data_IF_008264128209
#
_entry.id   IF_008264128209
#
_cell.length_a   1.000
_cell.length_b   1.000
_cell.length_c   1.000
_cell.angle_alpha   90.00
_cell.angle_beta   90.00
_cell.angle_gamma   90.00
#
_symmetry.space_group_name_H-M   'P 1'
#
loop_
_entity.id
_entity.type
_entity.pdbx_description
1 polymer ?
#
# COMPACT_ATOMS: atom_id res chain seq x y z
N UNK A 1 36.88 54.48 -2.16
CA UNK A 1 37.48 53.31 -1.03
C UNK A 1 36.01 51.81 -0.93
N UNK A 2 36.49 50.93 -1.22
CA UNK A 2 36.08 49.68 -1.95
C UNK A 2 36.54 48.98 -0.84
N UNK A 3 36.01 48.49 0.09
CA UNK A 3 36.69 47.38 1.28
C UNK A 3 36.88 46.49 0.64
N UNK A 4 38.14 45.78 0.27
CA UNK A 4 38.93 44.35 -0.18
C UNK A 4 39.13 43.62 0.64
N UNK A 5 37.88 42.59 1.19
CA UNK A 5 38.18 41.29 2.18
C UNK A 5 37.68 40.53 2.06
N UNK A 6 37.78 39.87 0.76
CA UNK A 6 37.39 38.19 -0.02
C UNK A 6 38.56 37.14 0.74
N UNK A 7 38.50 36.95 2.53
CA UNK A 7 39.21 36.16 2.56
C UNK A 7 39.06 34.79 1.52
N UNK A 8 40.31 34.34 1.39
CA UNK A 8 40.40 33.14 0.31
C UNK A 8 39.97 32.50 1.31
N UNK A 9 38.68 31.28 0.70
CA UNK A 9 38.44 30.24 1.37
C UNK A 9 38.92 29.16 0.87
N UNK A 10 39.72 27.93 1.54
CA UNK A 10 40.81 27.04 1.91
C UNK A 10 40.09 26.30 0.53
N UNK A 11 41.10 25.97 -0.62
CA UNK A 11 40.71 25.22 -1.81
C UNK A 11 39.87 24.03 -1.45
N UNK A 12 40.05 22.96 -0.55
CA UNK A 12 39.66 21.97 0.21
C UNK A 12 38.14 22.15 0.43
N UNK A 13 37.38 23.38 0.91
CA UNK A 13 36.04 23.73 1.41
C UNK A 13 35.32 23.88 0.14
N UNK A 14 35.66 24.67 -1.09
CA UNK A 14 35.56 24.53 -2.33
C UNK A 14 35.32 22.89 -3.10
N UNK A 15 36.26 21.96 -3.11
CA UNK A 15 36.23 20.80 -3.77
C UNK A 15 35.32 20.02 -2.77
N UNK A 16 34.50 20.42 -1.59
CA UNK A 16 33.65 19.47 -0.84
C UNK A 16 32.32 19.84 -1.59
N UNK A 17 32.59 21.24 -1.74
CA UNK A 17 30.85 21.72 -1.80
C UNK A 17 30.16 20.80 -3.38
N UNK A 18 31.80 21.31 -4.56
CA UNK A 18 31.28 21.03 -5.54
C UNK A 18 31.34 19.39 -6.06
N UNK A 19 31.54 18.29 -5.12
CA UNK A 19 31.19 17.32 -5.15
C UNK A 19 30.04 16.72 -4.44
N UNK A 20 29.30 17.65 -3.25
CA UNK A 20 28.23 17.53 -2.72
C UNK A 20 27.17 17.74 -3.97
N UNK A 21 27.05 18.79 -4.37
CA UNK A 21 26.02 19.28 -5.31
C UNK A 21 26.29 17.97 -6.39
N UNK A 22 27.55 17.97 -6.89
CA UNK A 22 27.35 16.78 -8.22
C UNK A 22 26.50 15.29 -7.66
N UNK A 23 26.93 14.89 -6.26
CA UNK A 23 25.71 13.93 -5.95
C UNK A 23 24.78 14.18 -5.61
N UNK A 24 23.96 15.44 -5.84
CA UNK A 24 22.50 16.12 -5.21
C UNK A 24 22.06 15.94 -7.18
N UNK A 25 23.05 16.46 -7.78
CA UNK A 25 22.38 16.61 -9.00
C UNK A 25 22.20 15.34 -10.09
N UNK A 26 23.08 13.97 -9.46
CA UNK A 26 23.47 12.90 -9.83
C UNK A 26 22.33 12.29 -9.61
N UNK A 27 21.55 12.52 -8.55
CA UNK A 27 20.34 11.53 -7.84
C UNK A 27 19.04 12.21 -7.89
N UNK A 28 19.10 13.34 -8.21
CA UNK A 28 17.57 14.42 -9.32
C UNK A 28 17.77 13.50 -10.88
N UNK A 29 18.63 13.70 -11.17
CA UNK A 29 18.55 12.76 -12.80
C UNK A 29 18.24 11.81 -12.47
N UNK A 30 18.81 11.24 -12.25
CA UNK A 30 18.40 8.95 -11.33
C UNK A 30 16.84 9.35 -11.15
N UNK A 31 16.50 10.27 -10.46
CA UNK A 31 14.72 9.95 -9.68
C UNK A 31 14.25 10.67 -11.11
N UNK A 32 14.65 11.82 -11.86
CA UNK A 32 13.59 12.22 -13.24
C UNK A 32 13.94 10.51 -14.18
N UNK A 33 14.34 9.66 -14.28
CA UNK A 33 14.82 8.95 -15.46
C UNK A 33 14.05 7.78 -14.80
N UNK A 34 13.94 7.45 -13.56
CA UNK A 34 12.95 6.70 -13.05
C UNK A 34 11.26 6.86 -13.09
N UNK A 35 11.06 8.04 -12.96
CA UNK A 35 9.47 8.54 -13.07
C UNK A 35 9.42 8.73 -14.93
N UNK A 36 10.18 8.51 -15.47
CA UNK A 36 10.00 8.82 -17.34
C UNK A 36 9.81 7.46 -17.68
N UNK A 37 10.94 6.42 -16.95
CA UNK A 37 10.47 4.67 -17.06
C UNK A 37 9.55 4.41 -16.77
N UNK A 38 8.80 4.55 -15.57
CA UNK A 38 7.57 4.26 -14.60
C UNK A 38 6.23 5.04 -15.43
N UNK A 39 6.13 6.37 -16.52
CA UNK A 39 5.20 6.61 -17.41
C UNK A 39 5.28 5.79 -18.83
N UNK A 40 6.30 5.37 -18.88
CA UNK A 40 6.22 4.50 -20.00
C UNK A 40 5.65 3.03 -19.50
N UNK A 41 6.31 2.74 -18.55
CA UNK A 41 6.27 1.17 -18.29
C UNK A 41 4.71 0.83 -17.94
N UNK A 42 3.92 2.28 -17.32
CA UNK A 42 2.23 2.19 -17.01
C UNK A 42 1.71 2.33 -18.32
N UNK A 43 1.86 2.97 -19.04
CA UNK A 43 1.16 3.18 -20.32
C UNK A 43 0.81 1.87 -20.99
N UNK A 44 2.39 1.29 -20.92
CA UNK A 44 2.11 -0.39 -22.09
C UNK A 44 1.80 -1.26 -20.88
N UNK A 45 1.95 -1.05 -19.49
CA UNK A 45 0.72 -2.17 -18.73
C UNK A 45 -0.39 -1.55 -18.64
N UNK A 46 -0.94 -0.46 -19.40
CA UNK A 46 -2.60 0.15 -19.01
C UNK A 46 -3.18 -0.37 -20.15
N UNK A 47 -2.79 -0.96 -21.12
CA UNK A 47 -3.25 -0.89 -22.82
C UNK A 47 -3.67 -2.68 -22.51
N UNK A 48 -3.43 -3.32 -21.40
CA UNK A 48 -3.91 -4.80 -21.28
C UNK A 48 -4.79 -4.82 -20.15
N UNK A 49 -6.35 -5.04 -20.49
CA UNK A 49 -7.17 -5.90 -20.41
C UNK A 49 -8.72 -4.92 -20.17
N UNK A 50 -9.62 -5.57 -20.62
CA UNK A 50 -10.80 -5.53 -21.49
C UNK A 50 -11.76 -4.77 -20.70
N UNK A 51 -11.73 -3.13 -20.50
CA UNK A 51 -12.40 -2.63 -20.09
C UNK A 51 -12.52 -2.43 -18.56
N UNK A 52 -10.78 -2.86 -17.91
CA UNK A 52 -10.97 -2.37 -16.25
C UNK A 52 -9.40 -2.36 -16.52
N UNK A 53 -8.67 -0.67 -16.23
CA UNK A 53 -7.66 -0.66 -15.87
C UNK A 53 -7.19 -1.30 -15.02
N UNK A 54 -5.56 -1.84 -15.22
CA UNK A 54 -5.05 -1.95 -13.70
C UNK A 54 -4.19 -0.83 -12.58
N UNK A 55 -4.05 -1.17 -11.81
CA UNK A 55 -4.28 -0.10 -10.71
C UNK A 55 -2.97 -0.59 -10.12
N UNK A 56 -1.94 0.53 -10.40
CA UNK A 56 -0.44 0.63 -10.11
C UNK A 56 -0.37 0.75 -8.58
N UNK A 57 0.73 1.72 -8.05
CA UNK A 57 1.51 2.00 -6.75
C UNK A 57 0.71 3.24 -6.93
N UNK A 58 0.48 4.67 -7.95
CA UNK A 58 0.29 5.66 -8.13
C UNK A 58 -1.22 5.74 -7.71
N UNK A 59 -2.30 4.86 -7.70
CA UNK A 59 -3.06 4.87 -7.25
C UNK A 59 -3.60 4.46 -5.46
N UNK A 60 -2.57 3.65 -5.63
CA UNK A 60 -2.63 3.33 -4.04
C UNK A 60 -1.54 4.43 -3.06
N UNK A 61 -1.02 4.94 -3.84
CA UNK A 61 -1.01 6.47 -3.00
C UNK A 61 -1.82 7.19 -3.05
N UNK A 62 -2.69 7.65 -3.85
CA UNK A 62 -3.81 8.23 -3.53
C UNK A 62 -4.83 8.21 -2.82
N UNK A 63 -4.83 6.56 -2.58
CA UNK A 63 -5.91 5.97 -1.84
C UNK A 63 -5.18 5.77 -0.34
N UNK A 64 -4.57 5.72 -0.12
CA UNK A 64 -3.81 5.53 1.76
C UNK A 64 -2.79 6.67 1.86
N UNK A 65 -2.57 7.47 1.20
CA UNK A 65 -2.05 9.03 1.28
C UNK A 65 -0.57 8.60 1.32
N UNK A 66 -0.17 7.88 1.08
CA UNK A 66 1.77 7.78 1.25
C UNK A 66 2.26 7.82 -0.24
N UNK A 67 4.07 8.29 0.04
CA UNK A 67 4.55 8.47 -1.03
C UNK A 67 5.62 7.26 -1.51
N UNK A 68 6.33 7.14 -2.02
CA UNK A 68 7.78 6.42 -2.29
C UNK A 68 8.02 6.22 -0.91
N UNK A 69 8.69 7.42 -0.73
CA UNK A 69 9.50 6.96 0.60
C UNK A 69 9.27 6.51 1.88
N UNK A 70 7.40 6.41 2.44
CA UNK A 70 6.94 5.21 3.09
C UNK A 70 7.23 4.33 3.16
N UNK A 71 7.60 3.55 1.97
CA UNK A 71 7.58 2.41 1.38
C UNK A 71 8.94 2.10 1.13
N UNK A 72 10.14 2.52 0.92
CA UNK A 72 11.30 1.79 0.65
C UNK A 72 11.70 1.08 1.74
N UNK A 73 11.91 0.12 1.54
CA UNK A 73 13.04 -0.94 2.33
C UNK A 73 11.62 -1.43 3.25
N UNK A 74 10.69 -1.20 3.02
CA UNK A 74 9.43 -1.36 3.98
C UNK A 74 9.08 -3.15 3.15
N UNK A 75 8.79 -4.18 4.22
CA UNK A 75 8.01 -5.64 3.66
C UNK A 75 6.74 -4.87 3.76
N UNK A 76 5.95 -5.24 2.55
CA UNK A 76 4.58 -5.13 2.42
C UNK A 76 3.89 -6.31 1.98
N UNK A 77 2.86 -6.54 2.88
CA UNK A 77 1.85 -7.81 1.84
C UNK A 77 0.34 -7.19 1.44
N UNK A 78 0.13 -7.64 0.01
CA UNK A 78 -0.87 -7.59 -1.24
C UNK A 78 -1.79 -8.47 -1.24
N UNK A 79 -2.52 -7.88 -0.61
CA UNK A 79 -4.13 -9.63 -0.05
C UNK A 79 -5.29 -8.94 -1.54
N UNK A 80 -5.37 -10.21 -2.16
CA UNK A 80 -5.73 -10.33 -3.69
C UNK A 80 -5.33 -9.51 -4.49
N UNK A 81 -3.65 -9.70 -4.74
CA UNK A 81 -2.60 -9.08 -5.65
C UNK A 81 -3.30 -9.44 -7.16
N UNK A 82 -3.97 -10.40 -7.19
CA UNK A 82 -4.69 -10.97 -8.62
C UNK A 82 -3.39 -10.36 -9.88
N UNK A 83 -3.17 -9.46 -10.65
CA UNK A 83 -2.20 -9.13 -11.54
C UNK A 83 -0.93 -8.65 -11.39
N UNK A 84 -0.61 -8.38 -9.76
CA UNK A 84 0.31 -7.77 -9.05
C UNK A 84 0.75 -6.38 -9.87
N UNK A 85 -0.16 -5.79 -10.42
CA UNK A 85 1.08 -4.63 -11.13
C UNK A 85 1.32 -3.28 -9.71
N UNK A 86 0.53 -3.62 -8.68
CA UNK A 86 0.96 -2.74 -7.25
C UNK A 86 2.36 -2.94 -7.37
N UNK A 87 2.61 -4.60 -7.04
CA UNK A 87 3.55 -5.07 -6.13
C UNK A 87 5.00 -4.60 -7.06
N UNK A 88 4.76 -4.89 -8.16
CA UNK A 88 5.65 -5.06 -9.14
C UNK A 88 6.44 -3.33 -9.64
N UNK A 89 5.37 -2.15 -9.26
CA UNK A 89 5.63 -0.85 -9.47
C UNK A 89 6.46 -0.66 -7.97
N UNK A 90 6.02 -1.10 -6.71
CA UNK A 90 6.53 -1.18 -5.38
C UNK A 90 7.93 -1.76 -5.27
N UNK A 91 7.81 -2.94 -5.86
CA UNK A 91 9.47 -3.65 -5.50
C UNK A 91 10.49 -2.51 -6.88
N UNK A 92 9.82 -1.72 -7.65
CA UNK A 92 10.65 -0.69 -8.34
C UNK A 92 11.37 0.04 -8.28
N UNK A 93 10.46 0.73 -6.83
CA UNK A 93 10.75 1.57 -5.48
C UNK A 93 11.49 1.35 -4.59
N UNK A 94 11.77 -0.16 -4.47
CA UNK A 94 12.72 -0.68 -3.55
C UNK A 94 11.76 -1.20 -1.92
N UNK A 95 10.69 -1.34 -2.59
CA UNK A 95 9.66 -2.39 -1.38
C UNK A 95 9.86 -3.68 -1.44
N UNK A 96 9.69 -4.29 -0.51
CA UNK A 96 9.39 -5.66 -0.21
C UNK A 96 8.46 -6.23 -0.14
N UNK A 97 7.51 -7.05 -1.48
CA UNK A 97 6.34 -7.34 -1.09
C UNK A 97 6.00 -8.93 -1.40
N UNK A 98 4.93 -9.45 -0.49
CA UNK A 98 4.62 -10.90 -0.48
C UNK A 98 3.29 -10.55 -1.56
N UNK A 99 3.07 -11.36 -2.18
CA UNK A 99 1.58 -11.52 -2.79
C UNK A 99 1.14 -12.64 -2.03
N UNK A 100 -0.25 -12.07 -2.00
CA UNK A 100 -1.09 -13.11 -1.36
C UNK A 100 -2.74 -13.51 -2.05
N UNK A 101 -3.03 -14.58 -2.61
CA UNK A 101 -3.86 -14.84 -2.91
C UNK A 101 -4.39 -16.29 -3.27
N UNK A 102 -5.74 -16.75 -3.23
CA UNK A 102 -6.29 -17.94 -3.12
C UNK A 102 -5.60 -18.99 -4.05
N UNK A 103 -6.08 -18.19 -5.43
CA UNK A 103 -6.00 -18.81 -6.77
C UNK A 103 -4.40 -19.20 -6.90
N UNK A 104 -3.35 -18.68 -6.16
CA UNK A 104 -1.67 -19.42 -6.05
C UNK A 104 -1.69 -20.94 -5.66
N UNK A 105 -2.88 -21.24 -4.87
CA UNK A 105 -3.03 -23.09 -5.22
C UNK A 105 -2.59 -23.50 -6.30
N UNK A 106 -2.74 -22.68 -7.30
CA UNK A 106 -3.05 -23.51 -8.70
C UNK A 106 -1.95 -23.13 -9.42
N UNK A 107 -0.55 -24.10 -9.92
CA UNK A 107 0.15 -23.50 -10.84
C UNK A 107 -0.25 -24.09 -12.47
N UNK A 108 -1.40 -23.79 -12.89
CA UNK A 108 -1.99 -23.95 -13.77
C UNK A 108 -2.30 -23.06 -14.54
N UNK A 109 -2.02 -21.57 -13.97
CA UNK A 109 -2.26 -20.38 -14.70
C UNK A 109 -0.53 -19.72 -15.02
N UNK A 110 -0.38 -19.82 -16.31
CA UNK A 110 0.90 -19.32 -16.60
C UNK A 110 1.92 -18.14 -16.04
N UNK A 111 1.17 -17.48 -15.91
CA UNK A 111 0.99 -15.96 -15.17
C UNK A 111 1.46 -16.31 -13.66
N UNK A 112 0.89 -16.85 -12.95
CA UNK A 112 0.78 -17.22 -11.99
C UNK A 112 2.61 -17.94 -11.96
N UNK A 113 2.89 -18.88 -12.66
CA UNK A 113 4.10 -18.98 -12.79
C UNK A 113 5.22 -18.33 -12.72
N UNK A 114 4.75 -17.69 -14.15
CA UNK A 114 5.58 -15.69 -13.93
C UNK A 114 6.22 -14.74 -12.84
N UNK A 115 5.37 -14.95 -12.28
CA UNK A 115 4.97 -14.04 -11.11
C UNK A 115 5.60 -15.15 -10.15
N UNK A 116 5.53 -16.23 -9.88
CA UNK A 116 6.27 -17.12 -8.94
C UNK A 116 8.13 -16.97 -9.13
N UNK A 117 8.06 -17.00 -10.20
CA UNK A 117 10.46 -16.77 -10.44
C UNK A 117 10.19 -15.12 -10.10
N UNK A 118 9.71 -14.48 -9.79
CA UNK A 118 10.21 -12.89 -9.35
C UNK A 118 9.28 -12.28 -8.00
N UNK A 119 8.69 -12.97 -7.28
CA UNK A 119 7.98 -12.70 -6.05
C UNK A 119 7.31 -13.94 -5.25
N UNK A 120 7.67 -13.72 -3.82
CA UNK A 120 7.11 -14.50 -2.95
C UNK A 120 5.45 -14.42 -2.76
N UNK A 121 5.12 -15.47 -3.39
CA UNK A 121 3.70 -15.88 -3.59
C UNK A 121 3.10 -16.97 -2.58
N UNK A 122 2.08 -16.28 -1.72
CA UNK A 122 1.30 -17.22 -0.90
C UNK A 122 0.03 -17.90 -1.13
N UNK A 123 -0.40 -18.70 -1.33
CA UNK A 123 -1.59 -19.10 -1.21
C UNK A 123 -2.24 -19.03 0.25
N UNK A 124 -3.35 -18.43 0.31
CA UNK A 124 -3.87 -18.28 1.31
C UNK A 124 -5.35 -17.16 1.83
N UNK A 125 -6.14 -17.59 2.54
CA UNK A 125 -7.67 -16.74 2.94
C UNK A 125 -7.37 -15.54 3.65
N UNK A 126 -7.84 -14.42 3.70
CA UNK A 126 -7.45 -13.46 4.25
C UNK A 126 -8.17 -13.45 5.83
N UNK A 127 -9.08 -14.47 5.91
CA UNK A 127 -10.05 -14.83 7.04
C UNK A 127 -8.56 -15.42 8.16
N UNK A 128 -7.65 -15.87 7.39
CA UNK A 128 -6.83 -16.97 8.38
C UNK A 128 -5.46 -16.65 7.14
N UNK A 129 -5.06 -15.95 7.71
CA UNK A 129 -3.39 -15.66 7.16
C UNK A 129 -2.19 -16.64 7.34
N UNK A 130 -1.56 -17.44 6.17
CA UNK A 130 -0.50 -18.14 6.86
C UNK A 130 0.54 -17.62 6.83
N UNK A 131 0.48 -16.66 7.63
CA UNK A 131 2.22 -15.95 8.03
C UNK A 131 1.91 -15.38 9.39
N UNK A 132 3.68 -15.31 10.17
CA UNK A 132 3.24 -14.74 11.76
C UNK A 132 2.56 -13.54 11.71
N UNK A 133 2.50 -13.27 13.48
CA UNK A 133 2.33 -11.95 13.46
C UNK A 133 3.35 -10.61 13.39
N UNK A 134 3.21 -9.48 13.67
CA UNK A 134 4.46 -8.66 12.92
C UNK A 134 4.94 -9.07 12.38
N UNK A 135 4.96 -9.56 10.82
CA UNK A 135 5.87 -9.63 10.10
C UNK A 135 5.75 -8.90 8.70
N UNK A 136 4.89 -7.95 9.01
CA UNK A 136 5.28 -6.65 7.95
C UNK A 136 5.23 -5.43 8.30
N UNK A 137 5.62 -4.27 7.68
CA UNK A 137 5.22 -2.88 8.04
C UNK A 137 4.20 -2.19 7.55
N UNK A 138 3.44 -3.08 6.09
CA UNK A 138 2.39 -2.35 5.62
C UNK A 138 1.80 -3.79 4.88
N UNK A 139 0.57 -3.75 5.78
CA UNK A 139 -0.32 -4.49 4.33
C UNK A 139 -2.04 -3.99 3.90
N UNK A 140 -1.82 -4.58 2.32
CA UNK A 140 -3.07 -3.76 1.93
C UNK A 140 -4.25 -4.94 1.59
N UNK A 141 -5.12 -4.66 2.02
CA UNK A 141 -6.41 -5.86 1.35
C UNK A 141 -7.13 -4.81 0.67
N UNK A 142 -6.80 -4.76 -0.95
CA UNK A 142 -7.82 -4.00 -1.60
C UNK A 142 -8.82 -4.73 -2.25
N UNK A 143 -9.79 -3.99 -2.24
CA UNK A 143 -11.16 -4.81 -3.22
C UNK A 143 -11.34 -6.08 -2.14
N UNK A 144 -10.47 -7.10 -1.46
CA UNK A 144 -10.85 -8.42 -1.35
C UNK A 144 -11.68 -7.95 0.28
N UNK A 145 -11.76 -7.35 1.07
CA UNK A 145 -11.97 -7.24 2.40
C UNK A 145 -13.78 -6.72 1.99
N UNK A 146 -13.98 -5.63 1.60
CA UNK A 146 -15.11 -5.03 1.20
C UNK A 146 -15.97 -5.92 -0.16
N UNK A 147 -15.51 -6.20 -0.98
CA UNK A 147 -16.25 -6.76 -2.45
C UNK A 147 -16.24 -8.39 -1.67
N UNK A 148 -15.50 -9.13 -0.67
CA UNK A 148 -15.32 -10.34 -0.81
C UNK A 148 -15.68 -11.32 0.44
N UNK A 149 -15.68 -10.59 1.56
CA UNK A 149 -16.15 -10.76 2.61
C UNK A 149 -17.38 -10.64 3.21
N UNK A 150 -17.97 -10.69 4.01
CA UNK A 150 -19.55 -10.34 4.42
C UNK A 150 -19.66 -11.14 6.11
N UNK A 151 -20.85 -10.56 6.39
CA UNK A 151 -21.03 -10.90 8.22
C UNK A 151 -20.19 -10.58 8.73
N UNK A 152 -19.83 -11.40 9.72
CA UNK A 152 -19.13 -11.37 11.27
C UNK A 152 -17.29 -11.02 10.52
N UNK A 153 -17.31 -12.18 9.22
CA UNK A 153 -15.85 -12.72 8.80
C UNK A 153 -15.35 -11.37 8.35
N UNK A 154 -16.20 -10.40 8.35
CA UNK A 154 -14.92 -9.09 7.76
C UNK A 154 -14.22 -8.29 9.24
N UNK A 155 -15.18 -8.60 9.93
CA UNK A 155 -14.35 -8.11 11.46
C UNK A 155 -13.08 -8.57 11.60
N UNK A 156 -12.83 -10.35 11.50
CA UNK A 156 -12.16 -11.56 11.78
C UNK A 156 -10.96 -10.94 10.25
N UNK A 157 -11.32 -10.66 9.40
CA UNK A 157 -10.50 -10.47 8.16
C UNK A 157 -9.63 -9.18 8.56
N UNK A 158 -10.28 -8.54 8.90
CA UNK A 158 -10.03 -6.94 9.39
C UNK A 158 -8.65 -7.12 10.86
N UNK A 159 -9.04 -8.03 11.56
CA UNK A 159 -8.15 -8.37 12.90
C UNK A 159 -7.17 -9.00 12.03
N UNK A 160 -7.43 -9.84 11.07
CA UNK A 160 -6.41 -11.19 11.05
C UNK A 160 -5.18 -9.70 10.01
N UNK A 161 -5.69 -9.27 9.31
CA UNK A 161 -5.13 -8.40 8.40
C UNK A 161 -4.04 -7.87 9.68
N UNK A 162 -5.21 -6.99 10.18
CA UNK A 162 -3.90 -5.76 11.31
C UNK A 162 -3.15 -7.13 12.10
N UNK A 163 -3.03 -8.20 12.79
CA UNK A 163 -2.39 -9.07 13.34
C UNK A 163 -1.02 -9.18 12.49
N UNK A 164 -0.81 -9.24 11.38
CA UNK A 164 0.11 -9.33 10.55
C UNK A 164 1.21 -8.16 10.49
N UNK A 165 0.73 -6.94 11.02
CA UNK A 165 1.20 -5.50 10.64
C UNK A 165 1.80 -5.42 11.79
N UNK A 166 3.07 -4.97 11.75
CA UNK A 166 3.91 -5.00 12.94
C UNK A 166 3.13 -3.60 14.12
N UNK A 167 3.26 -3.55 14.99
CA UNK A 167 3.50 -2.45 15.80
C UNK A 167 4.22 -1.07 15.10
N UNK A 168 3.78 0.21 14.81
CA UNK A 168 3.75 1.47 14.23
C UNK A 168 3.31 1.57 12.92
N UNK A 169 3.12 -0.03 11.95
CA UNK A 169 3.07 -0.12 10.98
C UNK A 169 1.72 -0.24 10.66
N UNK A 170 1.43 0.20 9.65
CA UNK A 170 -0.36 0.18 9.11
C UNK A 170 -1.21 -0.74 7.85
N UNK A 171 -2.32 -0.69 7.94
CA UNK A 171 -2.64 -1.70 6.83
C UNK A 171 -4.01 -0.25 6.35
N UNK A 172 -3.96 -0.62 4.85
CA UNK A 172 -4.38 -0.23 3.78
C UNK A 172 -5.76 -1.06 3.70
N UNK A 173 -7.03 -0.48 3.57
CA UNK A 173 -8.45 -1.33 3.34
C UNK A 173 -9.51 -0.67 2.37
N UNK A 174 -9.79 -1.20 1.41
CA UNK A 174 -11.02 -0.47 0.72
C UNK A 174 -10.74 -0.88 -0.83
N UNK A 175 -11.62 -0.26 -1.84
CA UNK A 175 -12.92 0.62 -1.88
C UNK A 175 -13.80 -0.09 -0.84
N UNK A 176 -14.71 1.01 -0.37
CA UNK A 176 -15.99 0.98 0.11
C UNK A 176 -17.08 1.25 -0.73
N UNK A 177 -18.22 1.13 -1.54
CA UNK A 177 -18.44 1.60 -2.75
C UNK A 177 -19.96 1.95 -2.71
N UNK A 178 -20.99 1.60 -1.52
CA UNK A 178 -22.44 1.55 -1.23
C UNK A 178 -23.29 2.07 0.42
N UNK A 179 -23.88 2.79 -0.10
CA UNK A 179 -24.88 3.06 1.00
C UNK A 179 -24.34 2.18 2.59
N UNK A 180 -25.31 1.01 2.08
CA UNK A 180 -24.91 -0.07 2.93
C UNK A 180 -23.71 -0.49 3.92
N UNK A 181 -22.58 -0.08 3.14
CA UNK A 181 -21.32 0.26 2.65
C UNK A 181 -20.64 0.78 3.93
N UNK A 182 -21.34 2.16 3.79
CA UNK A 182 -21.18 3.87 4.25
C UNK A 182 -22.08 3.21 6.04
N UNK A 183 -22.62 2.68 6.20
CA UNK A 183 -23.11 2.19 7.37
C UNK A 183 -21.84 1.17 8.18
N UNK A 184 -21.69 0.71 7.63
CA UNK A 184 -20.56 -0.63 8.00
C UNK A 184 -19.38 0.06 8.20
N UNK A 185 -19.05 0.82 7.39
CA UNK A 185 -17.62 2.28 7.08
C UNK A 185 -17.58 2.52 8.72
N UNK A 186 -18.32 3.08 9.06
CA UNK A 186 -18.59 3.83 9.95
C UNK A 186 -18.19 3.22 11.74
N UNK A 187 -19.62 1.75 11.50
CA UNK A 187 -18.89 0.88 12.47
C UNK A 187 -17.69 0.36 12.34
N UNK A 188 -17.32 -0.33 11.48
CA UNK A 188 -15.99 -0.58 11.73
C UNK A 188 -14.81 0.62 12.19
N UNK A 189 -15.20 1.95 11.54
CA UNK A 189 -14.03 3.03 11.95
C UNK A 189 -14.40 3.28 13.84
N UNK A 190 -15.50 2.99 14.25
CA UNK A 190 -16.16 3.43 15.63
C UNK A 190 -14.88 1.59 16.31
N UNK A 191 -15.35 0.58 15.82
CA UNK A 191 -14.92 -0.53 16.30
C UNK A 191 -13.54 -0.56 16.46
N UNK A 192 -12.19 -0.16 15.42
CA UNK A 192 -11.07 0.26 15.45
C UNK A 192 -10.70 1.00 16.26
N UNK A 193 -11.29 2.36 16.72
CA UNK A 193 -11.28 3.46 17.43
C UNK A 193 -11.54 3.10 18.85
N UNK A 194 -12.35 2.24 18.73
CA UNK A 194 -12.70 1.76 20.67
C UNK A 194 -11.31 1.14 21.01
N UNK A 195 -11.06 0.68 20.08
CA UNK A 195 -9.81 -0.75 20.31
C UNK A 195 -8.48 -0.15 20.67
N UNK A 196 -7.95 1.20 20.62
CA UNK A 196 -7.19 2.10 20.23
C UNK A 196 -6.61 2.25 18.81
N UNK A 197 -7.10 1.90 17.77
CA UNK A 197 -6.39 2.24 16.62
C UNK A 197 -6.55 3.29 16.16
N UNK A 198 -5.22 4.12 15.36
CA UNK A 198 -5.24 4.95 14.83
C UNK A 198 -6.32 4.96 13.07
N UNK A 199 -7.11 5.66 13.01
CA UNK A 199 -7.86 5.58 11.67
C UNK A 199 -7.90 6.71 10.98
N UNK A 200 -7.60 6.73 9.75
CA UNK A 200 -7.49 7.85 8.65
C UNK A 200 -8.50 6.74 7.78
N UNK A 201 -9.24 8.02 7.31
CA UNK A 201 -10.52 7.91 6.54
C UNK A 201 -10.08 8.46 4.88
N UNK A 202 -9.78 8.49 3.85
CA UNK A 202 -9.78 8.83 2.65
C UNK A 202 -11.07 8.59 1.54
N UNK A 203 -11.28 9.70 1.18
CA UNK A 203 -12.42 9.91 0.32
C UNK A 203 -12.10 10.20 -1.31
N UNK A 204 -12.47 9.47 -2.08
CA UNK A 204 -12.10 9.27 -3.76
C UNK A 204 -13.02 9.56 -4.55
N UNK A 205 -13.15 10.53 -5.39
CA UNK A 205 -14.32 10.64 -6.79
C UNK A 205 -13.51 9.27 -7.85
N UNK A 206 -14.29 8.54 -8.06
CA UNK A 206 -13.63 7.90 -9.32
C UNK A 206 -14.88 7.76 -10.42
N UNK A 207 -14.04 8.79 -11.49
CA UNK A 207 -14.83 8.69 -12.49
C UNK A 207 -15.46 7.67 -13.39
N UNK A 208 -17.15 7.42 -13.56
CA UNK A 208 -17.82 6.09 -14.34
C UNK A 208 -18.09 6.74 -15.41
N UNK A 209 -17.85 7.14 -16.48
CA UNK A 209 -18.43 7.44 -17.60
C UNK A 209 -18.58 9.15 -17.42
N UNK A 210 -20.24 9.71 -17.30
CA UNK A 210 -20.04 11.25 -17.17
C UNK A 210 -20.86 11.41 -15.59
N UNK A 211 -20.71 10.48 -14.58
CA UNK A 211 -20.90 10.42 -13.61
C UNK A 211 -19.60 9.93 -13.03
N UNK A 212 -19.79 10.50 -11.29
CA UNK A 212 -18.75 9.65 -10.61
C UNK A 212 -19.37 9.16 -9.26
N UNK A 213 -18.84 8.10 -8.79
CA UNK A 213 -19.00 7.48 -7.81
C UNK A 213 -18.09 7.57 -6.37
N UNK A 214 -18.39 7.36 -5.11
CA UNK A 214 -17.54 7.95 -3.89
C UNK A 214 -17.11 5.94 -3.72
N UNK A 215 -15.33 6.57 -3.56
CA UNK A 215 -14.60 5.20 -3.22
C UNK A 215 -14.28 5.49 -1.45
N UNK A 216 -14.46 4.86 -0.54
CA UNK A 216 -14.30 4.97 0.94
C UNK A 216 -12.89 4.00 0.84
N UNK A 217 -11.41 4.99 1.79
CA UNK A 217 -10.57 3.83 2.10
C UNK A 217 -10.62 4.14 3.38
N UNK A 218 -9.56 3.06 4.46
CA UNK A 218 -8.89 2.99 5.68
C UNK A 218 -7.32 3.42 5.21
N UNK A 219 -6.82 3.81 6.51
CA UNK A 219 -5.89 3.49 6.47
C UNK A 219 -5.13 3.16 7.89
N UNK A 220 -5.25 2.34 8.51
CA UNK A 220 -4.92 1.82 10.11
C UNK A 220 -4.04 1.59 10.39
N UNK A 221 -3.41 2.49 11.67
CA UNK A 221 -1.94 2.31 12.22
C UNK A 221 -2.72 1.29 13.36
N UNK A 222 -1.47 0.31 12.96
CA UNK A 222 -1.06 -0.46 14.35
C UNK A 222 -0.80 0.53 15.65
N UNK A 223 -1.35 0.94 16.48
CA UNK A 223 -0.93 1.35 17.38
C UNK A 223 -1.96 0.84 18.88
N UNK A 224 -2.57 0.13 18.57
CA UNK A 224 -3.71 -0.72 19.47
C UNK A 224 -3.63 -2.10 19.97
N UNK A 225 -4.75 -2.30 20.83
CA UNK A 225 -3.81 -4.08 21.61
C UNK A 225 -4.74 -4.82 20.49
N UNK A 226 -4.38 -5.23 19.70
CA UNK A 226 -5.54 -7.31 18.85
C UNK A 226 -6.35 -7.64 19.34
N UNK A 227 -5.51 -7.67 21.15
CA UNK A 227 -6.45 -8.81 22.00
C UNK A 227 -8.03 -8.08 22.16
N UNK A 228 -7.79 -6.44 22.62
CA UNK A 228 -8.82 -5.61 22.44
C UNK A 228 -10.32 -5.59 21.56
N UNK A 229 -9.25 -5.41 20.15
CA UNK A 229 -9.95 -5.75 19.20
C UNK A 229 -10.71 -7.63 19.18
N UNK A 230 -9.82 -7.97 19.41
CA UNK A 230 -10.73 -9.63 19.26
C UNK A 230 -11.84 -9.35 20.31
N UNK A 231 -12.23 -9.33 21.89
CA UNK A 231 -12.45 -8.88 22.42
C UNK A 231 -13.89 -8.07 21.96
N UNK A 232 -13.99 -7.08 21.52
CA UNK A 232 -14.44 -6.08 21.21
C UNK A 232 -15.54 -7.30 19.72
N UNK A 233 -15.12 -7.46 18.71
CA UNK A 233 -15.53 -8.73 17.90
C UNK A 233 -16.52 -9.51 18.78
N UNK A 234 -15.92 -10.10 19.56
CA UNK A 234 -17.01 -11.10 20.33
C UNK A 234 -18.04 -10.84 20.95
N UNK A 235 -17.97 -9.25 21.35
CA UNK A 235 -18.97 -8.60 22.04
C UNK A 235 -20.08 -8.53 20.97
N UNK A 236 -19.65 -7.94 20.10
CA UNK A 236 -20.26 -7.89 18.72
C UNK A 236 -21.17 -9.13 17.81
N UNK A 237 -20.93 -10.40 18.39
CA UNK A 237 -21.24 -11.67 17.95
C UNK A 237 -22.67 -11.93 18.83
N UNK A 238 -22.98 -11.56 20.07
CA UNK A 238 -23.66 -11.47 20.80
C UNK A 238 -25.26 -11.02 21.00
#
# INVERSE_FOLDING_TARGET
>A
MVPANFEKMPRRALRRSSREQRVKEAAKKEMKRRKEARKIKRNLLGELIKGKRPVGLSYYEKCFGFKDADIIGKRILEVGAGHALFSQEAESVGAKVVLLDPTYAGKADRRIQELSKTNKLVAGMIQKLPVKENSFDIAFARTVIPDRVKGPELYESVIELLRVVKKGGWAGIGPFRNVGESKFFIRMKDFLQKAGFGVYVKRIDVPIGKQSREDLYFKVWNSGNIDSLKAEARRKKR
#
